data_IF_250368531173
#
_entry.id   IF_250368531173
#
_cell.length_a   1.000
_cell.length_b   1.000
_cell.length_c   1.000
_cell.angle_alpha   90.00
_cell.angle_beta   90.00
_cell.angle_gamma   90.00
#
_symmetry.space_group_name_H-M   'P 1'
#
loop_
_entity.id
_entity.type
_entity.pdbx_description
1 polymer ?
#
# COMPACT_ATOMS: atom_id res chain seq x y z
N UNK A 1 -26.72 -12.90 -3.93
CA UNK A 1 -25.47 -11.67 -3.59
C UNK A 1 -26.98 -10.74 -2.35
N UNK A 2 -26.08 -11.12 -1.08
CA UNK A 2 -26.64 -10.44 -0.12
C UNK A 2 -26.50 -8.96 -0.07
N UNK A 3 -27.18 -7.93 0.58
CA UNK A 3 -26.40 -6.33 0.69
C UNK A 3 -25.22 -6.74 1.70
N UNK A 4 -25.28 -7.42 2.77
CA UNK A 4 -23.54 -7.86 3.83
C UNK A 4 -22.66 -7.90 2.65
N UNK A 5 -22.31 -8.90 1.23
CA UNK A 5 -21.69 -8.86 0.68
C UNK A 5 -21.18 -8.30 -0.72
N UNK A 6 -22.40 -7.58 -0.65
CA UNK A 6 -22.30 -6.06 -2.00
C UNK A 6 -21.29 -4.94 -0.81
N UNK A 7 -21.90 -4.99 0.06
CA UNK A 7 -20.75 -3.91 0.36
C UNK A 7 -19.78 -3.92 0.71
N UNK A 8 -18.99 -5.21 1.23
CA UNK A 8 -17.19 -5.61 1.80
C UNK A 8 -16.95 -5.30 -0.02
N UNK A 9 -17.45 -6.11 -0.79
CA UNK A 9 -17.10 -5.98 -2.12
C UNK A 9 -16.78 -4.63 -2.79
N UNK A 10 -17.76 -3.78 -2.58
CA UNK A 10 -17.45 -2.09 -2.53
C UNK A 10 -16.46 -1.38 -1.66
N UNK A 11 -16.28 -2.03 -0.15
CA UNK A 11 -15.35 -1.40 0.31
C UNK A 11 -14.28 -1.84 0.15
N UNK A 12 -13.68 -3.44 -0.80
CA UNK A 12 -12.75 -3.60 -1.10
C UNK A 12 -11.84 -2.81 -2.41
N UNK A 13 -12.72 -2.78 -3.47
CA UNK A 13 -13.03 -1.94 -4.40
C UNK A 13 -12.12 -0.36 -4.27
N UNK A 14 -12.99 -0.16 -3.20
CA UNK A 14 -12.86 1.51 -3.24
C UNK A 14 -11.29 1.35 -2.40
N UNK A 15 -10.89 0.65 -1.44
CA UNK A 15 -9.35 0.53 -0.69
C UNK A 15 -9.04 0.17 -2.00
N UNK A 16 -9.13 -0.93 -2.68
CA UNK A 16 -7.83 -0.92 -3.67
C UNK A 16 -7.52 0.47 -5.20
N UNK A 17 -8.99 1.35 -5.13
CA UNK A 17 -8.69 2.48 -5.74
C UNK A 17 -8.36 3.24 -4.96
N UNK A 18 -8.39 3.59 -4.37
CA UNK A 18 -8.07 4.82 -3.10
C UNK A 18 -6.40 4.19 -3.07
N UNK A 19 -5.53 3.03 -2.61
CA UNK A 19 -4.70 2.50 -2.30
C UNK A 19 -3.55 2.92 -4.05
N UNK A 20 -4.28 2.20 -4.98
CA UNK A 20 -3.89 2.36 -6.07
C UNK A 20 -3.67 3.97 -7.05
N UNK A 21 -4.21 4.69 -6.78
CA UNK A 21 -4.58 6.14 -7.71
C UNK A 21 -3.27 6.66 -6.52
N UNK A 22 -3.33 6.65 -5.11
CA UNK A 22 -2.64 6.77 -4.06
C UNK A 22 -0.81 6.79 -4.79
N UNK A 23 -0.51 5.40 -4.55
CA UNK A 23 0.26 4.84 -5.26
C UNK A 23 0.83 5.75 -6.72
N UNK A 24 0.28 5.46 -7.46
CA UNK A 24 0.41 5.98 -8.60
C UNK A 24 0.67 7.64 -9.06
N UNK A 25 0.17 8.28 -7.76
CA UNK A 25 0.46 10.00 -7.66
C UNK A 25 1.61 9.89 -7.31
N UNK A 26 1.59 9.13 -6.21
CA UNK A 26 3.19 9.29 -5.48
C UNK A 26 4.71 9.07 -6.19
N UNK A 27 3.97 7.93 -7.37
CA UNK A 27 5.51 7.79 -8.23
C UNK A 27 5.56 8.90 -9.18
N UNK A 28 4.32 9.15 -10.09
CA UNK A 28 4.31 10.35 -10.75
C UNK A 28 5.00 11.62 -10.46
N UNK A 29 5.22 11.88 -8.79
CA UNK A 29 5.46 12.87 -8.63
C UNK A 29 6.99 12.54 -7.67
N UNK A 30 7.56 11.35 -7.80
CA UNK A 30 9.06 10.88 -7.24
C UNK A 30 10.17 11.75 -7.85
N UNK A 31 10.13 12.47 -9.27
CA UNK A 31 10.91 13.35 -9.76
C UNK A 31 10.98 14.32 -9.09
N UNK A 32 10.06 15.20 -8.86
CA UNK A 32 9.49 16.56 -8.07
C UNK A 32 10.18 16.42 -7.00
N UNK A 33 9.71 15.11 -6.17
CA UNK A 33 10.06 15.05 -4.64
C UNK A 33 11.24 15.23 -4.58
N UNK A 34 11.65 14.25 -5.38
CA UNK A 34 13.49 14.42 -5.12
C UNK A 34 14.28 15.56 -5.66
N UNK A 35 13.59 16.36 -6.95
CA UNK A 35 14.30 17.74 -7.26
C UNK A 35 14.33 18.98 -6.35
N UNK A 36 13.27 18.81 -5.23
CA UNK A 36 12.67 19.71 -4.32
C UNK A 36 13.48 19.85 -3.19
N UNK A 37 13.95 18.49 -2.77
CA UNK A 37 14.42 18.20 -1.66
C UNK A 37 16.02 18.21 -1.90
N UNK A 38 16.69 18.25 -3.32
CA UNK A 38 17.65 18.12 -3.66
C UNK A 38 18.67 16.89 -3.27
N UNK A 39 18.21 15.29 -3.23
CA UNK A 39 18.28 14.50 -3.08
C UNK A 39 18.98 13.78 -4.01
N UNK A 40 20.01 13.13 -3.69
CA UNK A 40 20.99 12.43 -4.50
C UNK A 40 20.75 11.34 -4.98
N UNK A 41 20.93 11.07 -6.14
CA UNK A 41 20.42 9.44 -6.71
C UNK A 41 20.52 7.65 -5.51
N UNK A 42 21.84 7.98 -5.10
CA UNK A 42 21.92 7.47 -3.67
C UNK A 42 21.33 7.17 -2.59
N UNK A 43 20.65 8.23 -2.27
CA UNK A 43 19.35 8.54 -0.95
C UNK A 43 18.21 7.93 -1.63
N UNK A 44 18.02 8.40 -3.14
CA UNK A 44 16.83 7.54 -3.71
C UNK A 44 16.76 6.01 -3.85
N UNK A 45 17.80 5.36 -3.57
CA UNK A 45 18.37 4.08 -3.35
C UNK A 45 17.64 3.54 -2.05
N UNK A 46 18.27 4.57 -1.04
CA UNK A 46 17.82 4.19 0.37
C UNK A 46 16.00 4.00 0.35
N UNK A 47 15.16 5.61 -0.11
CA UNK A 47 13.82 5.50 -0.16
C UNK A 47 13.20 4.34 -1.10
N UNK A 48 13.71 3.29 -1.94
CA UNK A 48 13.70 2.20 -2.54
C UNK A 48 13.57 1.21 -1.86
N UNK A 49 14.60 1.02 -1.33
CA UNK A 49 15.35 0.06 0.04
C UNK A 49 14.10 0.12 1.06
N UNK A 50 13.85 0.97 1.69
CA UNK A 50 12.55 1.34 2.69
C UNK A 50 11.22 1.03 1.97
N UNK A 51 10.79 1.44 1.06
CA UNK A 51 10.37 0.75 0.35
C UNK A 51 9.70 -0.62 0.04
N UNK A 52 10.88 -1.60 -0.14
CA UNK A 52 10.84 -2.88 0.04
C UNK A 52 11.28 -3.51 1.16
N UNK A 53 11.59 -2.98 2.17
CA UNK A 53 11.59 -3.48 3.68
C UNK A 53 10.16 -3.33 4.19
N UNK A 54 9.68 -2.32 3.82
CA UNK A 54 8.28 -2.01 4.04
C UNK A 54 6.93 -3.12 3.30
N UNK A 55 7.26 -3.10 2.23
CA UNK A 55 6.38 -4.10 1.10
C UNK A 55 6.65 -5.55 2.07
N UNK A 56 8.14 -5.85 1.97
CA UNK A 56 8.35 -7.53 2.75
C UNK A 56 7.41 -7.71 3.84
N UNK A 57 8.10 -6.44 5.08
CA UNK A 57 7.62 -6.86 6.13
C UNK A 57 5.63 -6.50 6.27
N UNK A 58 5.44 -6.11 5.60
CA UNK A 58 3.81 -6.23 5.86
C UNK A 58 3.10 -7.35 5.00
N UNK A 59 3.49 -8.04 3.70
CA UNK A 59 3.44 -9.13 3.33
C UNK A 59 3.66 -10.50 4.24
N UNK A 60 4.99 -10.60 5.08
CA UNK A 60 5.21 -11.47 6.16
C UNK A 60 3.96 -11.17 7.03
N UNK A 61 3.78 -10.09 7.74
CA UNK A 61 3.04 -9.52 8.13
C UNK A 61 1.50 -9.90 7.99
N UNK A 62 1.05 -9.69 6.78
CA UNK A 62 -0.36 -9.94 6.25
C UNK A 62 -1.52 -11.42 6.93
N UNK A 63 -0.52 -12.39 7.44
CA UNK A 63 -1.07 -13.88 7.58
C UNK A 63 -1.54 -13.24 8.90
N UNK A 64 -0.35 -12.96 9.79
CA UNK A 64 -0.83 -12.72 11.12
C UNK A 64 -1.88 -11.56 11.36
N UNK A 65 -2.05 -10.33 10.89
CA UNK A 65 -2.81 -9.47 11.24
C UNK A 65 -4.09 -10.04 10.58
N UNK A 66 -4.16 -10.71 9.56
CA UNK A 66 -5.69 -11.89 9.38
C UNK A 66 -6.30 -12.55 10.42
N UNK A 67 -5.16 -13.21 10.91
CA UNK A 67 -5.67 -14.54 11.66
C UNK A 67 -5.79 -13.91 13.21
N UNK A 68 -5.21 -12.58 13.81
CA UNK A 68 -5.61 -11.95 14.88
C UNK A 68 -6.96 -10.86 14.63
N UNK A 69 -7.30 -9.88 13.54
CA UNK A 69 -8.37 -9.15 13.16
C UNK A 69 -9.24 -9.55 12.21
N UNK A 70 -9.07 -10.53 11.33
CA UNK A 70 -9.62 -11.14 10.31
C UNK A 70 -11.64 -11.34 11.41
N UNK A 71 -12.47 -11.45 10.32
CA UNK A 71 -13.44 -12.01 11.23
C UNK A 71 -13.28 -13.71 11.18
N UNK A 72 -13.80 -14.46 12.26
CA UNK A 72 -13.36 -15.71 12.62
C UNK A 72 -14.89 -16.32 11.46
N UNK A 73 -14.44 -16.44 10.50
CA UNK A 73 -15.25 -16.84 9.31
C UNK A 73 -14.26 -18.08 8.45
N UNK A 74 -13.76 -18.83 9.31
CA UNK A 74 -13.39 -20.36 8.55
C UNK A 74 -13.98 -21.79 9.45
#
# INVERSE_FOLDING_TARGET
MDAATRRRRTALFLFMLAAGTGMASWVARTPAVRDGLDVSTGSMGLVLFGLSIGSMAGVTASGQLVRRYGPVLV
#
